data_IF_086161463082
#
_entry.id   IF_086161463082
#
_cell.length_a   1.000
_cell.length_b   1.000
_cell.length_c   1.000
_cell.angle_alpha   90.00
_cell.angle_beta   90.00
_cell.angle_gamma   90.00
#
_symmetry.space_group_name_H-M   'P 1'
#
loop_
_entity.id
_entity.type
_entity.pdbx_description
1 polymer ?
#
# COMPACT_ATOMS: atom_id res chain seq x y z
N UNK A 1 35.53 -22.32 28.64
CA UNK A 1 34.84 -23.61 29.43
C UNK A 1 33.26 -23.69 29.28
N UNK A 2 32.65 -24.76 29.41
CA UNK A 2 31.27 -25.14 28.29
C UNK A 2 30.14 -24.94 30.21
N UNK A 3 28.92 -24.67 29.55
CA UNK A 3 27.96 -24.44 30.45
C UNK A 3 27.50 -25.90 30.91
N UNK A 4 27.07 -26.16 31.71
CA UNK A 4 27.02 -27.57 32.62
C UNK A 4 25.56 -27.54 31.89
N UNK A 5 25.52 -29.54 32.65
CA UNK A 5 24.31 -30.16 31.87
C UNK A 5 22.79 -30.55 32.91
N UNK A 6 21.83 -30.51 31.55
CA UNK A 6 20.44 -31.31 31.88
C UNK A 6 20.27 -31.77 33.35
N UNK A 7 18.46 -30.96 33.63
CA UNK A 7 17.61 -31.77 34.63
C UNK A 7 16.79 -32.16 33.55
N UNK A 8 16.26 -33.35 33.60
CA UNK A 8 14.63 -33.73 33.51
C UNK A 8 14.44 -33.95 34.28
N UNK A 9 12.52 -33.54 33.58
CA UNK A 9 11.85 -33.68 35.15
C UNK A 9 10.50 -34.64 34.43
N UNK A 10 10.47 -35.77 35.04
CA UNK A 10 9.26 -36.59 35.03
C UNK A 10 8.03 -36.23 35.00
N UNK A 11 7.24 -36.57 34.28
CA UNK A 11 5.35 -36.14 34.22
C UNK A 11 4.72 -37.85 33.89
N UNK A 12 3.90 -37.94 34.95
CA UNK A 12 3.22 -39.19 34.52
C UNK A 12 2.25 -39.21 33.41
N UNK A 13 1.81 -40.05 33.06
CA UNK A 13 0.57 -40.13 31.97
C UNK A 13 -0.91 -40.66 32.98
N UNK A 14 -1.60 -40.43 31.74
CA UNK A 14 -3.26 -40.76 31.66
C UNK A 14 -3.88 -39.16 31.95
N UNK A 15 -4.88 -38.80 30.52
CA UNK A 15 -5.55 -40.32 30.25
C UNK A 15 -6.62 -39.08 28.68
N UNK A 16 -6.91 -39.46 27.77
CA UNK A 16 -7.52 -39.14 26.93
C UNK A 16 -9.34 -39.20 27.84
N UNK A 17 -9.98 -38.07 27.35
CA UNK A 17 -11.34 -37.88 27.02
C UNK A 17 -12.27 -36.49 26.26
N UNK A 18 -13.02 -36.48 25.35
CA UNK A 18 -13.25 -35.96 24.75
C UNK A 18 -14.08 -34.60 25.16
N UNK A 19 -13.96 -33.22 24.04
CA UNK A 19 -15.15 -32.18 23.35
C UNK A 19 -14.24 -30.60 24.22
N UNK A 20 -14.19 -29.99 23.15
CA UNK A 20 -14.44 -28.98 23.01
C UNK A 20 -13.28 -28.01 21.97
N UNK A 21 -14.10 -27.36 20.62
CA UNK A 21 -12.57 -27.28 19.14
C UNK A 21 -13.09 -25.44 19.77
N UNK A 22 -12.08 -25.06 20.85
CA UNK A 22 -11.73 -23.72 20.67
C UNK A 22 -9.87 -23.40 19.82
N UNK A 23 -10.58 -22.70 19.02
CA UNK A 23 -9.41 -22.33 18.35
C UNK A 23 -8.27 -21.59 18.82
N UNK A 24 -7.23 -21.79 19.72
CA UNK A 24 -6.86 -21.16 20.40
C UNK A 24 -5.46 -20.96 19.52
N UNK A 25 -4.71 -19.66 19.25
CA UNK A 25 -4.19 -18.58 18.59
C UNK A 25 -2.26 -19.67 19.20
N UNK A 26 -2.10 -20.36 20.33
CA UNK A 26 -0.82 -20.71 20.46
C UNK A 26 -0.26 -22.02 19.64
N UNK A 27 -0.86 -22.81 18.76
CA UNK A 27 0.18 -23.48 18.44
C UNK A 27 1.21 -22.97 17.02
N UNK A 28 1.03 -21.61 17.39
CA UNK A 28 1.43 -20.99 15.98
C UNK A 28 3.18 -21.01 16.05
N UNK A 29 4.02 -21.46 17.45
CA UNK A 29 5.11 -21.31 17.87
C UNK A 29 5.51 -22.94 17.34
N UNK A 30 4.94 -23.81 17.92
CA UNK A 30 5.98 -25.11 17.57
C UNK A 30 5.62 -25.51 16.41
N UNK A 31 5.55 -25.19 15.19
CA UNK A 31 5.46 -26.28 13.87
C UNK A 31 6.97 -25.42 13.39
N UNK A 32 7.63 -24.45 13.73
CA UNK A 32 8.90 -24.42 13.82
C UNK A 32 10.05 -24.92 13.69
N UNK A 33 9.97 -25.77 14.93
CA UNK A 33 10.63 -26.44 15.57
C UNK A 33 11.19 -27.85 15.30
N UNK A 34 9.98 -28.63 14.52
CA UNK A 34 9.81 -29.60 13.82
C UNK A 34 10.69 -30.16 12.32
N UNK A 35 11.44 -29.21 12.16
CA UNK A 35 12.00 -29.21 10.83
C UNK A 35 13.38 -29.62 10.81
N UNK A 36 14.47 -29.59 12.18
CA UNK A 36 15.51 -29.38 12.28
C UNK A 36 16.28 -30.43 12.54
N UNK A 37 15.30 -31.73 12.04
CA UNK A 37 15.84 -32.73 12.56
C UNK A 37 16.06 -33.91 11.21
N UNK A 38 16.05 -33.56 9.95
CA UNK A 38 16.52 -34.41 9.04
C UNK A 38 17.90 -34.05 8.65
N UNK A 39 18.97 -33.53 9.02
CA UNK A 39 20.05 -33.37 8.56
C UNK A 39 21.14 -34.52 9.43
N UNK A 40 20.40 -35.95 9.41
CA UNK A 40 21.34 -36.66 10.03
C UNK A 40 21.08 -37.58 9.12
N UNK A 41 21.53 -37.89 7.94
CA UNK A 41 21.59 -38.90 7.07
C UNK A 41 23.00 -38.60 5.85
N UNK A 42 24.00 -38.84 5.66
CA UNK A 42 25.03 -38.44 5.12
C UNK A 42 25.04 -38.96 3.49
N UNK A 43 24.75 -38.21 3.02
CA UNK A 43 24.09 -38.07 1.50
C UNK A 43 24.93 -36.46 1.05
N UNK A 44 25.36 -36.47 0.42
CA UNK A 44 26.18 -35.07 -0.20
C UNK A 44 24.95 -33.65 -0.38
N UNK A 45 25.15 -32.63 0.50
CA UNK A 45 24.36 -31.99 0.63
C UNK A 45 24.39 -30.91 -0.81
N UNK A 46 23.41 -31.78 -2.26
CA UNK A 46 22.83 -31.00 -2.91
C UNK A 46 22.15 -29.63 -2.26
N UNK A 47 23.03 -28.44 -2.18
CA UNK A 47 22.05 -27.44 -1.37
C UNK A 47 21.22 -27.10 -2.81
N UNK A 48 19.87 -27.46 -2.32
CA UNK A 48 18.61 -26.64 -3.11
C UNK A 48 18.56 -25.48 -2.27
N UNK A 49 18.63 -24.78 -3.07
CA UNK A 49 18.25 -22.93 -2.36
C UNK A 49 16.65 -23.16 -3.08
N UNK A 50 16.66 -23.18 -1.68
CA UNK A 50 14.79 -22.56 -1.88
C UNK A 50 14.68 -21.33 -1.99
N UNK A 51 13.72 -21.11 -2.75
CA UNK A 51 13.07 -19.61 -3.19
C UNK A 51 12.73 -18.91 -1.82
N UNK A 52 13.38 -18.05 -1.31
CA UNK A 52 12.99 -18.01 0.49
C UNK A 52 11.41 -17.58 0.17
N UNK A 53 10.58 -18.23 0.34
CA UNK A 53 9.19 -18.31 1.24
C UNK A 53 9.00 -17.73 1.61
N UNK A 54 8.70 -16.35 2.48
CA UNK A 54 7.99 -15.79 3.29
C UNK A 54 6.42 -16.20 3.91
N UNK A 55 6.25 -16.26 4.67
CA UNK A 55 4.99 -16.68 5.76
C UNK A 55 3.48 -15.40 5.02
N UNK A 56 3.07 -15.03 3.99
CA UNK A 56 2.29 -14.08 3.68
C UNK A 56 1.30 -13.39 4.38
N UNK A 57 1.45 -12.32 4.87
CA UNK A 57 0.12 -11.69 5.55
C UNK A 57 -1.51 -12.09 5.16
N UNK A 58 -2.20 -13.13 5.90
CA UNK A 58 -3.39 -13.16 4.96
C UNK A 58 -4.49 -12.04 4.87
N UNK A 59 -4.50 -11.23 5.22
CA UNK A 59 -4.82 -9.61 5.06
C UNK A 59 -4.91 -9.54 3.71
N UNK A 60 -3.99 -9.66 2.74
CA UNK A 60 -3.41 -9.41 1.28
C UNK A 60 -3.94 -10.35 0.76
N UNK A 61 -4.31 -11.67 0.82
CA UNK A 61 -3.89 -12.46 0.19
C UNK A 61 -5.51 -12.84 -0.52
N UNK A 62 -5.31 -12.09 -1.67
CA UNK A 62 -6.60 -12.15 -2.79
C UNK A 62 -7.30 -13.71 -2.24
N UNK A 63 -6.51 -14.13 -3.31
CA UNK A 63 -7.43 -15.69 -3.68
C UNK A 63 -7.44 -16.60 -1.91
N UNK A 64 -7.25 -15.93 -1.22
CA UNK A 64 -7.44 -16.54 0.21
C UNK A 64 -8.55 -17.54 -0.04
N UNK A 65 -9.41 -17.55 -0.19
CA UNK A 65 -10.53 -18.25 -0.04
C UNK A 65 -10.82 -19.27 -1.10
N UNK A 66 -10.17 -19.21 -2.77
CA UNK A 66 -9.67 -20.00 -3.27
C UNK A 66 -8.63 -21.04 -2.80
N UNK A 67 -8.32 -20.86 -2.05
CA UNK A 67 -6.71 -21.57 -1.65
C UNK A 67 -7.35 -22.13 -0.18
N UNK A 68 -8.48 -22.06 0.25
CA UNK A 68 -8.74 -22.68 1.54
C UNK A 68 -9.12 -24.22 1.20
N UNK A 69 -9.91 -24.60 0.41
CA UNK A 69 -9.82 -26.32 0.44
C UNK A 69 -8.99 -26.90 -0.28
N UNK A 70 -7.95 -26.02 -0.66
CA UNK A 70 -6.58 -27.30 -1.33
C UNK A 70 -5.39 -26.75 -0.70
N UNK A 71 -5.77 -25.77 0.43
CA UNK A 71 -3.89 -25.44 1.21
C UNK A 71 -3.96 -26.68 2.28
N UNK A 72 -5.35 -27.52 2.96
CA UNK A 72 -4.15 -28.70 3.20
C UNK A 72 -4.15 -29.99 2.75
N UNK A 73 -4.01 -29.81 1.35
CA UNK A 73 -3.86 -31.19 0.38
C UNK A 73 -2.00 -30.75 -0.51
N UNK A 74 -2.36 -29.66 -0.58
CA UNK A 74 -1.30 -29.23 -1.90
C UNK A 74 0.05 -29.25 -0.60
N UNK A 75 1.12 -29.16 -1.57
CA UNK A 75 2.69 -29.15 -1.16
C UNK A 75 2.50 -27.52 -1.13
N UNK A 76 3.29 -27.07 -0.72
CA UNK A 76 3.33 -25.64 -0.87
C UNK A 76 4.05 -24.92 -1.71
N UNK A 77 4.79 -25.15 -2.54
CA UNK A 77 4.82 -24.80 -4.01
C UNK A 77 3.78 -24.42 -4.49
N UNK A 78 2.93 -25.02 -4.89
CA UNK A 78 1.73 -25.18 -5.84
C UNK A 78 1.17 -23.81 -4.98
N UNK A 79 1.11 -23.67 -3.98
CA UNK A 79 0.39 -21.98 -3.24
C UNK A 79 1.46 -21.01 -3.48
N UNK A 80 0.63 -20.51 -4.74
CA UNK A 80 0.68 -19.10 -5.19
C UNK A 80 0.10 -17.85 -4.56
N UNK A 81 0.29 -16.99 -3.77
CA UNK A 81 -0.52 -15.71 -3.03
C UNK A 81 -0.81 -14.89 -3.75
N UNK A 82 -2.22 -13.68 -3.99
CA UNK A 82 -2.02 -12.97 -5.52
C UNK A 82 -2.51 -11.88 -4.64
N UNK A 83 -1.96 -10.47 -5.02
CA UNK A 83 -2.37 -9.66 -4.60
C UNK A 83 -3.33 -8.68 -5.11
N UNK A 84 -4.34 -8.07 -4.98
CA UNK A 84 -4.85 -6.95 -5.35
C UNK A 84 -4.66 -5.39 -5.12
N UNK A 85 -4.64 -4.55 -6.18
CA UNK A 85 -4.13 -3.35 -6.06
C UNK A 85 -3.18 -3.08 -6.81
N UNK A 86 -1.83 -2.44 -6.64
CA UNK A 86 -1.11 -1.50 -7.42
C UNK A 86 0.15 -1.90 -7.55
N UNK A 87 1.17 -1.98 -8.35
CA UNK A 87 2.33 -2.14 -8.79
C UNK A 87 2.83 -1.18 -10.00
N UNK A 88 3.95 -0.51 -9.54
CA UNK A 88 4.71 0.15 -10.67
C UNK A 88 5.87 0.63 -9.61
N UNK A 89 6.71 0.75 -11.01
CA UNK A 89 8.63 0.64 -10.55
C UNK A 89 8.55 1.73 -12.25
N UNK A 90 9.39 2.67 -11.45
CA UNK A 90 9.86 3.73 -12.56
C UNK A 90 11.57 4.03 -12.02
N UNK A 91 12.37 4.12 -13.14
CA UNK A 91 13.66 4.59 -12.64
C UNK A 91 13.54 6.49 -12.43
N UNK A 92 14.68 6.28 -11.95
CA UNK A 92 15.03 8.22 -12.30
C UNK A 92 16.51 8.19 -11.61
N UNK A 93 17.31 9.40 -12.12
CA UNK A 93 19.03 9.55 -12.35
C UNK A 93 18.64 10.70 -11.23
N UNK A 94 18.85 10.98 -10.41
CA UNK A 94 19.42 11.82 -8.89
C UNK A 94 20.85 12.24 -9.25
N UNK A 95 21.35 13.42 -9.50
CA UNK A 95 23.11 13.67 -9.16
C UNK A 95 23.80 12.63 -10.03
N UNK A 96 23.25 11.90 -11.16
CA UNK A 96 24.40 10.98 -12.14
C UNK A 96 24.21 9.97 -11.78
N UNK A 97 23.12 9.20 -10.57
CA UNK A 97 23.12 7.76 -10.34
C UNK A 97 21.45 7.50 -10.16
N UNK A 98 21.63 5.89 -10.85
CA UNK A 98 19.98 5.64 -11.31
C UNK A 98 19.79 4.63 -10.20
N UNK A 99 18.46 5.49 -9.97
CA UNK A 99 17.49 4.72 -8.75
C UNK A 99 15.95 4.26 -9.11
N UNK A 100 15.97 3.08 -8.73
CA UNK A 100 14.52 2.53 -8.49
C UNK A 100 13.28 2.73 -7.68
N UNK A 101 12.64 3.81 -7.77
CA UNK A 101 11.20 3.71 -7.48
C UNK A 101 9.89 3.02 -7.61
N UNK A 102 9.95 2.38 -6.36
CA UNK A 102 8.59 1.26 -6.67
C UNK A 102 7.51 1.37 -5.50
N UNK A 103 6.56 1.36 -6.10
CA UNK A 103 4.92 2.01 -5.35
C UNK A 103 4.10 0.72 -5.31
N UNK A 104 3.58 -0.28 -4.42
CA UNK A 104 2.97 -1.21 -3.88
C UNK A 104 2.24 -0.54 -3.58
N UNK A 105 1.13 -1.04 -3.47
CA UNK A 105 -0.19 -0.90 -3.27
C UNK A 105 -1.13 -2.42 -3.04
N UNK A 106 -1.74 -2.73 -1.66
CA UNK A 106 -1.73 -4.10 -0.84
C UNK A 106 -3.27 -4.04 -0.66
N UNK A 107 -4.15 -4.35 -1.29
CA UNK A 107 -5.66 -3.66 -0.74
C UNK A 107 -6.30 -5.27 0.01
N UNK A 108 -6.39 -4.64 1.40
CA UNK A 108 -6.98 -5.83 2.28
C UNK A 108 -8.18 -6.84 1.26
N UNK A 109 -8.18 -8.02 2.01
CA UNK A 109 -9.09 -8.71 1.69
C UNK A 109 -10.20 -8.64 2.38
N UNK A 110 -10.31 -8.25 4.04
CA UNK A 110 -10.72 -8.24 5.18
C UNK A 110 -12.13 -6.99 4.88
N UNK A 111 -13.47 -7.15 5.35
CA UNK A 111 -14.20 -6.20 5.11
C UNK A 111 -14.29 -5.49 3.66
N UNK A 112 -13.99 -5.96 2.96
CA UNK A 112 -13.93 -5.52 1.40
C UNK A 112 -15.16 -5.83 0.85
N UNK A 113 -15.44 -4.69 0.10
CA UNK A 113 -16.81 -4.30 -1.07
C UNK A 113 -16.69 -3.27 -2.33
N UNK A 114 -17.79 -3.00 -2.51
CA UNK A 114 -17.88 -1.48 -3.73
C UNK A 114 -18.17 -0.20 -2.32
N UNK A 115 -17.92 0.42 -3.06
CA UNK A 115 -17.85 2.53 -2.71
C UNK A 115 -19.79 2.17 -2.47
N UNK A 116 -19.92 2.87 -1.20
CA UNK A 116 -21.38 2.78 -0.84
C UNK A 116 -21.96 1.62 0.25
N UNK A 117 -21.53 0.66 -0.41
CA UNK A 117 -22.14 -0.73 0.42
C UNK A 117 -20.98 -1.00 1.36
N UNK A 118 -20.30 -1.04 1.18
CA UNK A 118 -18.98 -1.43 2.77
C UNK A 118 -18.34 -0.27 2.88
N UNK A 119 -18.61 0.36 4.18
CA UNK A 119 -17.89 1.32 5.06
C UNK A 119 -18.39 1.25 6.66
N UNK A 120 -16.68 1.71 7.10
CA UNK A 120 -17.20 1.47 8.44
C UNK A 120 -15.80 0.51 8.69
N UNK A 121 -16.27 -0.09 10.01
CA UNK A 121 -15.62 -1.48 10.50
C UNK A 121 -16.38 -2.47 10.36
N UNK A 122 -16.26 -3.74 10.99
CA UNK A 122 -16.60 -5.41 11.33
C UNK A 122 -16.34 -4.54 12.93
N UNK A 123 -17.05 -6.00 13.55
CA UNK A 123 -17.05 -6.29 14.79
C UNK A 123 -15.41 -6.58 15.07
N UNK A 124 -14.57 -7.50 14.25
CA UNK A 124 -13.60 -7.73 14.59
C UNK A 124 -12.15 -6.65 14.36
N UNK A 125 -12.77 -5.45 14.30
CA UNK A 125 -12.04 -4.58 13.63
C UNK A 125 -11.22 -4.40 12.18
N UNK A 126 -12.10 -5.25 11.68
CA UNK A 126 -10.76 -4.98 10.02
C UNK A 126 -12.67 -3.47 9.52
N UNK A 127 -11.29 -2.63 8.85
CA UNK A 127 -11.99 -1.46 8.19
C UNK A 127 -12.51 -1.69 6.66
N UNK A 128 -13.33 -1.34 6.29
CA UNK A 128 -13.36 -1.36 4.58
C UNK A 128 -12.58 -0.22 4.14
N UNK A 129 -12.04 -0.97 2.49
CA UNK A 129 -11.29 -0.87 1.40
C UNK A 129 -9.77 0.05 2.85
N UNK A 130 -9.09 -0.69 3.83
CA UNK A 130 -7.92 -0.43 3.74
C UNK A 130 -6.91 -1.23 3.02
N UNK A 131 -6.53 -0.11 2.51
CA UNK A 131 -4.71 -0.17 1.42
C UNK A 131 -3.24 0.05 1.93
N UNK A 132 -2.68 -0.65 2.22
CA UNK A 132 -1.09 -0.57 2.45
C UNK A 132 -0.23 0.16 1.09
N UNK A 133 0.17 1.11 1.60
CA UNK A 133 1.07 1.45 0.42
C UNK A 133 2.34 1.57 0.59
N UNK A 134 3.11 0.89 -0.03
CA UNK A 134 4.71 0.76 0.47
C UNK A 134 5.31 1.54 -0.89
N UNK A 135 6.38 2.24 -0.42
CA UNK A 135 7.28 3.01 -1.51
C UNK A 135 8.65 1.98 -0.85
N UNK A 136 9.07 2.16 -2.05
CA UNK A 136 10.82 0.84 -2.12
C UNK A 136 11.56 1.78 -2.88
N UNK A 137 12.69 2.02 -2.56
CA UNK A 137 13.76 3.16 -3.28
C UNK A 137 15.23 1.96 -3.33
N UNK A 138 15.47 1.86 -4.25
CA UNK A 138 17.04 0.80 -4.37
C UNK A 138 17.84 1.71 -5.22
N UNK A 139 18.99 1.17 -5.31
CA UNK A 139 20.06 1.56 -6.13
C UNK A 139 19.81 0.57 -7.15
N UNK A 140 20.03 0.68 -8.32
CA UNK A 140 20.57 0.69 -9.82
C UNK A 140 21.78 0.18 -9.54
N UNK A 141 22.96 0.67 -8.89
CA UNK A 141 24.25 0.28 -9.39
C UNK A 141 24.97 -0.63 -9.32
N UNK A 142 24.08 -1.25 -7.72
CA UNK A 142 24.00 -2.59 -7.18
C UNK A 142 23.15 -3.75 -7.58
N UNK A 143 23.83 -4.88 -8.61
CA UNK A 143 22.98 -5.90 -8.89
C UNK A 143 22.57 -6.73 -7.86
N UNK A 144 23.57 -6.68 -7.01
CA UNK A 144 23.77 -8.08 -5.60
C UNK A 144 22.77 -7.92 -4.77
N UNK A 145 21.46 -8.72 -4.44
CA UNK A 145 20.76 -8.50 -3.00
C UNK A 145 21.47 -8.41 -2.10
N UNK A 146 22.26 -9.54 -2.04
CA UNK A 146 23.08 -8.93 -0.80
C UNK A 146 23.86 -7.71 -0.22
N UNK A 147 24.22 -7.15 -1.51
CA UNK A 147 24.88 -5.73 -1.31
C UNK A 147 24.00 -4.49 -1.56
N UNK A 148 22.83 -4.99 -2.07
CA UNK A 148 22.16 -3.62 -2.73
C UNK A 148 22.00 -2.73 -1.53
N UNK A 149 21.32 -1.99 -1.51
CA UNK A 149 21.12 -0.73 -0.87
C UNK A 149 19.24 -0.82 -1.10
N UNK A 150 18.79 -1.22 -0.24
CA UNK A 150 17.06 -0.75 -0.38
C UNK A 150 16.60 -0.35 0.91
N UNK A 151 15.56 0.55 0.91
CA UNK A 151 15.23 1.51 1.85
C UNK A 151 13.37 1.16 1.78
N UNK A 152 12.48 1.36 2.24
CA UNK A 152 11.14 1.03 1.97
C UNK A 152 10.64 2.05 3.06
N UNK A 153 9.21 2.65 2.85
CA UNK A 153 8.31 3.17 3.57
C UNK A 153 6.89 2.81 3.62
N UNK A 154 6.36 2.30 4.83
CA UNK A 154 4.57 2.18 4.69
C UNK A 154 3.94 3.33 4.98
N UNK A 155 2.62 3.15 4.37
CA UNK A 155 1.61 4.07 4.98
C UNK A 155 0.20 3.00 4.76
N UNK A 156 -0.63 3.64 5.69
CA UNK A 156 -2.28 2.99 5.44
C UNK A 156 -2.90 3.86 5.02
N UNK A 157 -4.07 3.58 4.77
CA UNK A 157 -5.34 4.09 4.38
C UNK A 157 -6.36 3.52 4.91
N UNK A 158 -7.52 3.82 5.21
CA UNK A 158 -8.94 3.23 5.24
C UNK A 158 -9.99 3.55 5.76
N UNK A 159 -11.06 3.33 5.76
CA UNK A 159 -12.39 3.82 6.39
C UNK A 159 -12.35 4.17 7.44
N UNK A 160 -12.85 5.31 8.35
CA UNK A 160 -12.82 5.26 10.03
C UNK A 160 -13.14 4.13 10.54
N UNK A 161 -12.26 3.61 11.93
CA UNK A 161 -13.14 2.06 12.52
C UNK A 161 -14.27 2.86 13.47
N UNK A 162 -15.12 2.93 12.69
CA UNK A 162 -16.73 3.06 13.61
C UNK A 162 -17.78 2.26 12.73
N UNK A 163 -18.90 1.53 12.84
CA UNK A 163 -20.14 1.34 12.28
C UNK A 163 -21.20 2.09 11.98
N UNK A 164 -20.63 2.93 10.97
CA UNK A 164 -21.57 3.95 10.12
C UNK A 164 -21.89 3.48 8.50
N UNK A 165 -23.00 3.98 8.21
CA UNK A 165 -23.04 3.62 6.82
C UNK A 165 -23.49 5.30 5.85
N UNK A 166 -23.95 4.72 4.48
CA UNK A 166 -24.45 5.94 3.79
C UNK A 166 -25.87 5.12 3.10
N UNK A 167 -27.17 5.80 3.27
CA UNK A 167 -28.05 5.39 2.46
C UNK A 167 -28.29 6.05 1.37
N UNK A 168 -27.63 5.09 0.27
CA UNK A 168 -27.88 5.22 -1.17
C UNK A 168 -29.06 4.95 -1.78
N UNK A 169 -30.00 4.36 -1.24
CA UNK A 169 -31.50 4.79 -1.92
C UNK A 169 -32.16 5.64 -2.20
N UNK A 170 -31.99 6.71 -1.66
CA UNK A 170 -32.21 8.14 -2.16
C UNK A 170 -31.59 8.60 -3.19
N UNK A 171 -31.94 9.14 -4.52
CA UNK A 171 -31.30 9.14 -5.09
C UNK A 171 -31.12 11.47 -4.66
N UNK A 172 -30.48 11.21 -3.97
CA UNK A 172 -29.79 12.56 -2.98
C UNK A 172 -28.49 12.82 -3.85
N UNK A 173 -27.87 13.69 -3.87
CA UNK A 173 -26.24 14.18 -4.20
C UNK A 173 -25.58 14.08 -3.38
N UNK A 174 -25.67 13.90 -2.11
CA UNK A 174 -24.62 13.26 -0.54
C UNK A 174 -25.84 12.96 -0.07
N UNK A 175 -25.32 11.27 0.11
CA UNK A 175 -26.26 10.28 1.34
C UNK A 175 -25.90 10.81 2.23
N UNK A 176 -26.72 10.87 3.50
CA UNK A 176 -26.69 11.17 4.63
C UNK A 176 -25.71 10.00 5.30
N UNK A 177 -24.88 10.73 6.19
CA UNK A 177 -23.85 9.36 6.87
C UNK A 177 -24.87 9.55 7.98
N UNK A 178 -25.06 7.78 8.16
CA UNK A 178 -25.96 7.18 9.68
C UNK A 178 -24.89 6.35 10.51
N UNK A 179 -24.72 6.67 11.82
CA UNK A 179 -23.90 5.86 12.88
C UNK A 179 -25.11 4.93 13.05
N UNK A 180 -24.48 3.54 12.21
CA UNK A 180 -25.09 2.32 12.69
C UNK A 180 -25.35 1.94 14.39
N UNK A 181 -24.29 1.76 14.68
CA UNK A 181 -23.97 1.24 16.20
C UNK A 181 -23.52 2.50 16.87
N UNK A 182 -24.02 2.83 17.97
CA UNK A 182 -22.89 3.96 18.91
C UNK A 182 -22.56 2.81 19.78
N UNK A 183 -21.09 2.61 19.84
CA UNK A 183 -20.25 2.11 20.75
C UNK A 183 -19.45 2.53 22.06
N UNK A 184 -19.83 2.77 23.05
CA UNK A 184 -19.68 3.24 23.81
C UNK A 184 -18.03 3.19 24.94
N UNK A 185 -17.80 1.70 24.14
CA UNK A 185 -16.94 1.45 25.15
C UNK A 185 -15.73 1.03 23.91
N UNK A 186 -16.05 1.49 22.68
CA UNK A 186 -15.00 1.34 21.73
C UNK A 186 -14.80 0.29 20.99
N UNK A 187 -15.03 -0.78 21.44
CA UNK A 187 -14.66 -1.96 21.30
C UNK A 187 -13.97 -2.17 19.85
N UNK A 188 -15.03 -1.94 19.15
CA UNK A 188 -14.46 -2.12 17.44
C UNK A 188 -13.19 -1.17 17.03
N UNK A 189 -13.26 -0.08 17.42
CA UNK A 189 -12.12 1.06 17.49
C UNK A 189 -10.81 0.18 17.95
N UNK A 190 -11.29 0.04 19.59
CA UNK A 190 -9.91 -0.80 20.21
C UNK A 190 -9.76 -2.13 19.55
N UNK A 191 -9.72 -2.75 19.24
CA UNK A 191 -9.20 -4.64 18.17
C UNK A 191 -9.03 -3.29 17.14
N UNK A 192 -9.29 -2.64 16.21
CA UNK A 192 -8.99 -1.92 14.94
C UNK A 192 -7.30 -1.63 15.52
N UNK A 193 -7.70 -0.50 16.13
CA UNK A 193 -5.93 -0.32 16.45
C UNK A 193 -4.91 -0.84 16.71
N UNK A 194 -5.54 -2.27 18.36
CA UNK A 194 -4.89 -3.37 18.12
C UNK A 194 -4.01 -4.04 17.54
N UNK A 195 -5.03 -4.52 16.57
CA UNK A 195 -4.36 -5.23 15.35
C UNK A 195 -3.27 -3.92 14.32
N UNK A 196 -3.48 -2.77 14.28
CA UNK A 196 -2.54 -1.81 13.71
C UNK A 196 -1.32 -2.15 14.36
N UNK A 197 -1.55 -1.92 16.02
CA UNK A 197 -0.01 -2.03 16.73
C UNK A 197 0.93 -2.95 16.73
N UNK A 198 -0.15 -4.39 16.84
CA UNK A 198 0.66 -5.16 16.44
C UNK A 198 1.68 -5.31 15.39
N UNK A 199 1.43 -4.90 14.30
CA UNK A 199 1.54 -4.88 13.00
C UNK A 199 2.54 -4.29 12.71
N UNK A 200 2.33 -2.62 12.71
CA UNK A 200 3.34 -1.74 12.49
C UNK A 200 4.01 -1.02 13.60
N UNK A 201 3.55 -1.67 14.68
CA UNK A 201 4.22 -0.70 16.31
C UNK A 201 3.77 0.66 16.68
N UNK A 202 4.42 1.19 17.54
CA UNK A 202 4.41 2.22 17.61
C UNK A 202 5.39 3.92 17.42
N UNK A 203 4.95 5.07 16.84
CA UNK A 203 3.22 5.58 16.90
C UNK A 203 2.27 5.15 15.90
N UNK A 204 1.32 5.59 16.25
CA UNK A 204 -0.17 5.10 15.12
C UNK A 204 -0.47 6.45 14.97
N UNK A 205 -0.03 6.57 14.08
CA UNK A 205 -0.50 8.53 13.44
C UNK A 205 -1.76 8.42 12.35
N UNK A 206 -2.86 8.96 13.05
CA UNK A 206 -3.98 9.34 12.23
C UNK A 206 -4.03 10.53 11.91
N UNK A 207 -3.97 10.42 10.51
CA UNK A 207 -4.32 11.46 9.62
C UNK A 207 -5.78 11.59 9.14
N UNK A 208 -6.52 12.43 9.97
CA UNK A 208 -8.07 12.48 9.37
C UNK A 208 -8.51 13.81 8.75
N UNK A 209 -8.67 13.53 7.31
CA UNK A 209 -8.74 14.08 6.45
C UNK A 209 -10.45 15.06 6.11
N UNK A 210 -11.56 14.32 7.22
CA UNK A 210 -12.26 14.41 7.17
C UNK A 210 -12.83 16.03 7.31
N UNK A 211 -13.81 16.42 6.53
CA UNK A 211 -14.60 18.05 6.92
C UNK A 211 -14.65 18.07 8.12
N UNK A 212 -14.71 19.84 9.09
CA UNK A 212 -14.78 19.42 10.27
C UNK A 212 -15.58 20.83 10.48
N UNK A 213 -15.40 21.39 9.59
CA UNK A 213 -16.33 22.84 9.98
C UNK A 213 -17.47 22.90 8.47
N UNK A 214 -19.03 21.96 8.47
CA UNK A 214 -19.68 22.60 7.66
C UNK A 214 -20.85 22.61 8.40
N UNK A 215 -21.47 23.75 6.98
CA UNK A 215 -22.82 24.23 7.48
C UNK A 215 -23.98 23.23 7.94
N UNK A 216 -23.88 21.97 7.81
CA UNK A 216 -24.95 21.40 8.24
C UNK A 216 -23.73 19.95 8.57
N UNK A 217 -24.25 19.47 9.77
CA UNK A 217 -23.06 18.45 10.37
C UNK A 217 -23.40 17.05 9.07
N UNK A 218 -22.49 16.69 8.78
CA UNK A 218 -22.08 15.73 7.46
C UNK A 218 -21.01 14.57 7.66
N UNK A 219 -19.76 14.71 7.43
CA UNK A 219 -18.76 14.22 7.60
C UNK A 219 -18.31 14.43 8.95
N UNK A 220 -18.67 15.53 9.58
CA UNK A 220 -18.39 16.10 10.86
C UNK A 220 -18.36 15.03 12.08
N UNK A 221 -19.08 14.43 11.73
CA UNK A 221 -19.59 13.66 12.80
C UNK A 221 -19.31 12.08 13.03
N UNK A 222 -18.08 12.21 11.81
CA UNK A 222 -17.40 10.56 12.12
C UNK A 222 -16.23 11.27 12.84
N UNK A 223 -16.09 12.90 12.51
CA UNK A 223 -14.44 13.14 12.83
C UNK A 223 -14.19 13.27 14.24
N UNK A 224 -15.63 13.38 14.91
CA UNK A 224 -16.18 13.83 16.49
C UNK A 224 -16.13 12.44 17.20
N UNK A 225 -16.85 11.71 16.43
CA UNK A 225 -16.78 9.68 16.85
C UNK A 225 -15.40 9.33 16.80
N UNK A 226 -14.30 9.48 15.85
CA UNK A 226 -13.18 8.97 15.92
C UNK A 226 -12.19 9.89 17.22
N UNK A 227 -12.62 11.07 16.92
CA UNK A 227 -11.51 11.86 18.13
C UNK A 227 -11.92 11.25 19.81
N UNK A 228 -13.43 10.99 19.88
CA UNK A 228 -14.02 10.52 21.13
C UNK A 228 -13.49 9.42 21.44
N UNK A 229 -12.74 8.27 20.34
CA UNK A 229 -12.77 7.12 20.60
C UNK A 229 -11.10 7.07 20.73
N UNK A 230 -9.98 7.95 20.17
CA UNK A 230 -9.05 7.93 20.58
C UNK A 230 -8.70 8.30 21.98
N UNK A 231 -10.12 9.42 22.29
CA UNK A 231 -9.48 10.17 23.68
C UNK A 231 -9.57 9.01 24.60
N UNK A 232 -10.55 8.07 24.28
CA UNK A 232 -11.18 7.19 25.20
C UNK A 232 -9.85 6.50 25.58
N UNK A 233 -9.61 5.50 24.39
CA UNK A 233 -8.38 4.67 24.14
C UNK A 233 -6.83 4.87 24.89
N UNK A 234 -6.95 6.05 24.32
CA UNK A 234 -5.12 6.57 25.53
C UNK A 234 -5.50 7.08 26.58
N UNK A 235 -6.50 6.50 27.29
CA UNK A 235 -6.74 6.66 28.97
C UNK A 235 -6.26 5.22 29.15
N UNK A 236 -5.94 4.29 28.48
CA UNK A 236 -5.79 2.91 29.30
C UNK A 236 -4.04 2.48 28.27
N UNK A 237 -3.81 3.15 27.32
CA UNK A 237 -2.43 2.76 26.34
C UNK A 237 -1.52 4.09 27.21
N UNK A 238 -0.44 3.34 27.80
CA UNK A 238 0.79 3.79 28.22
C UNK A 238 1.31 5.02 27.08
N UNK A 239 2.00 6.10 27.28
CA UNK A 239 2.40 7.43 26.83
C UNK A 239 2.91 6.85 25.74
N UNK A 240 4.00 5.94 25.39
CA UNK A 240 4.44 6.29 24.69
C UNK A 240 3.90 5.21 23.11
N UNK A 241 2.47 4.30 23.54
CA UNK A 241 1.99 3.88 22.82
C UNK A 241 0.78 4.75 22.73
N UNK A 242 0.79 5.91 23.17
CA UNK A 242 -0.55 6.77 22.66
C UNK A 242 -0.98 6.88 20.92
N UNK A 243 -2.13 6.72 20.60
CA UNK A 243 -2.32 7.26 18.86
C UNK A 243 -2.48 8.58 19.23
N UNK A 244 -1.72 9.12 18.14
CA UNK A 244 -1.80 10.15 17.98
C UNK A 244 -2.87 10.62 16.91
N UNK A 245 -3.55 11.62 16.91
CA UNK A 245 -4.76 12.10 16.23
C UNK A 245 -4.42 13.30 15.37
N UNK A 246 -4.18 13.75 14.12
CA UNK A 246 -4.14 14.82 13.43
C UNK A 246 -5.19 15.23 12.74
N UNK A 247 -6.40 15.98 12.55
CA UNK A 247 -7.09 16.69 11.94
C UNK A 247 -6.66 17.65 11.00
N UNK A 248 -6.80 17.66 9.33
CA UNK A 248 -6.55 18.42 8.70
C UNK A 248 -7.87 18.22 7.42
N UNK A 249 -8.14 20.02 7.52
CA UNK A 249 -9.30 20.01 6.69
C UNK A 249 -8.62 20.95 5.20
N UNK A 250 -8.34 19.73 4.10
CA UNK A 250 -7.93 20.16 2.84
C UNK A 250 -8.89 21.43 1.96
N UNK A 251 -10.08 20.81 2.39
CA UNK A 251 -10.91 21.98 1.61
C UNK A 251 -11.06 23.49 1.98
N UNK A 252 -11.12 23.87 2.91
CA UNK A 252 -11.06 24.92 3.76
C UNK A 252 -9.59 25.75 3.63
N UNK A 253 -8.44 24.43 3.64
CA UNK A 253 -7.10 25.19 3.47
C UNK A 253 -6.51 25.55 2.40
N UNK A 254 -7.70 25.03 1.32
CA UNK A 254 -7.34 25.79 -0.43
C UNK A 254 -8.39 26.63 -1.00
N UNK A 255 -9.58 27.37 0.15
CA UNK A 255 -10.13 28.12 0.40
C UNK A 255 -9.54 29.60 0.88
N UNK A 256 -8.28 29.13 1.43
CA UNK A 256 -7.80 30.31 2.64
C UNK A 256 -6.76 31.72 1.51
N UNK A 257 -7.23 32.74 2.28
CA UNK A 257 -6.07 34.13 1.62
C UNK A 257 -4.84 33.42 1.50
N UNK A 258 -4.00 32.74 2.01
CA UNK A 258 -2.66 31.92 2.06
C UNK A 258 -3.19 30.00 1.59
N UNK A 259 -3.84 29.43 0.49
CA UNK A 259 -3.73 28.41 -0.25
C UNK A 259 -2.48 27.78 0.34
N UNK A 260 -1.82 27.54 0.80
CA UNK A 260 -0.66 26.55 0.98
C UNK A 260 -1.10 24.85 1.86
N UNK A 261 -1.98 24.37 0.91
CA UNK A 261 -2.45 22.95 1.41
C UNK A 261 -1.12 22.35 1.39
N UNK A 262 -0.36 22.09 0.73
CA UNK A 262 0.75 21.03 0.24
C UNK A 262 1.95 21.30 0.96
N UNK A 263 1.99 22.65 2.01
CA UNK A 263 3.27 23.15 2.29
C UNK A 263 2.88 22.77 3.70
N UNK A 264 1.43 22.71 4.36
CA UNK A 264 1.29 22.67 5.56
C UNK A 264 1.10 20.68 5.64
N UNK A 265 1.14 20.59 4.37
CA UNK A 265 0.73 19.09 4.99
C UNK A 265 1.71 18.75 4.89
N UNK A 266 2.96 19.15 3.99
CA UNK A 266 4.53 18.12 3.99
C UNK A 266 5.12 18.34 5.24
N UNK A 267 4.71 19.85 6.47
CA UNK A 267 5.13 19.99 7.96
C UNK A 267 4.93 18.80 8.69
N UNK A 268 3.87 18.16 8.27
CA UNK A 268 2.88 17.37 9.17
C UNK A 268 3.34 15.41 8.72
N UNK A 269 3.79 15.66 7.31
CA UNK A 269 4.10 14.71 6.55
C UNK A 269 5.62 14.54 7.58
N UNK A 270 6.66 15.60 7.75
CA UNK A 270 7.59 15.58 7.69
C UNK A 270 7.97 15.13 9.30
N UNK A 271 7.19 15.64 9.97
CA UNK A 271 7.10 15.53 11.44
C UNK A 271 6.34 13.78 11.70
N UNK A 272 5.49 13.33 10.67
CA UNK A 272 5.18 11.79 11.23
C UNK A 272 5.83 10.75 10.52
N UNK A 273 6.66 10.97 9.56
CA UNK A 273 7.88 10.04 8.97
C UNK A 273 9.18 10.23 9.99
N UNK A 274 9.37 11.34 10.06
CA UNK A 274 10.50 11.39 11.27
C UNK A 274 10.46 10.58 12.52
N UNK A 275 8.75 10.69 13.18
CA UNK A 275 8.40 9.44 14.18
C UNK A 275 8.19 8.26 14.02
N UNK A 276 7.65 7.67 12.54
CA UNK A 276 7.67 6.52 12.03
C UNK A 276 8.52 5.85 11.83
N UNK A 277 9.53 6.40 11.20
CA UNK A 277 11.14 5.85 11.08
C UNK A 277 10.82 5.55 9.37
N UNK A 278 11.76 5.08 8.78
CA UNK A 278 11.86 3.84 7.83
C UNK A 278 13.06 2.89 7.96
N UNK A 279 12.48 1.80 7.14
CA UNK A 279 13.08 0.23 6.91
C UNK A 279 14.23 0.73 6.09
N UNK A 280 15.57 0.59 6.56
CA UNK A 280 16.81 0.69 5.52
C UNK A 280 17.36 -1.11 6.10
N UNK A 281 17.85 -1.61 4.54
CA UNK A 281 18.72 -2.80 4.51
C UNK A 281 19.54 -3.18 4.76
N UNK A 282 20.58 -1.96 4.91
CA UNK A 282 22.36 -2.02 5.31
C UNK A 282 22.08 -0.30 6.33
N UNK A 283 23.43 -0.81 7.55
CA UNK A 283 23.74 0.37 7.70
C UNK A 283 23.97 1.82 6.95
N UNK A 284 23.16 3.13 6.87
CA UNK A 284 23.93 4.01 5.55
C UNK A 284 25.26 4.06 5.70
N UNK A 285 25.95 3.80 4.36
CA UNK A 285 27.42 3.41 4.26
C UNK A 285 28.25 5.00 4.45
N UNK A 286 27.27 6.09 4.41
CA UNK A 286 28.11 7.40 5.07
C UNK A 286 27.88 7.75 6.25
N UNK A 287 28.61 8.14 7.58
CA UNK A 287 28.55 8.88 8.30
C UNK A 287 28.03 8.85 9.81
N UNK A 288 28.49 8.30 10.45
CA UNK A 288 29.08 8.27 12.21
C UNK A 288 28.49 9.78 12.83
N UNK A 289 28.99 10.43 11.95
CA UNK A 289 29.08 11.89 12.36
C UNK A 289 27.23 12.74 12.32
N UNK A 290 26.97 12.53 10.93
CA UNK A 290 25.82 13.55 10.63
C UNK A 290 24.25 12.62 10.92
N UNK A 291 24.28 11.30 11.49
CA UNK A 291 23.16 10.81 11.72
C UNK A 291 22.71 11.11 13.28
N UNK A 292 23.47 12.04 14.30
CA UNK A 292 22.95 12.52 15.21
C UNK A 292 21.43 13.13 15.21
N UNK A 293 20.75 13.46 14.01
CA UNK A 293 19.18 13.87 13.78
C UNK A 293 18.16 12.60 13.08
N UNK A 294 19.18 11.47 12.98
CA UNK A 294 18.08 10.64 12.42
C UNK A 294 18.23 9.58 13.76
N UNK A 295 19.38 9.60 14.85
CA UNK A 295 19.53 8.98 15.91
C UNK A 295 18.35 9.21 16.77
N UNK A 296 17.06 10.25 16.92
CA UNK A 296 16.43 10.87 17.90
C UNK A 296 15.17 9.55 17.53
N UNK A 297 14.75 9.33 16.30
CA UNK A 297 13.84 8.37 16.39
C UNK A 297 13.68 7.20 15.00
N UNK A 298 14.91 6.64 15.03
CA UNK A 298 14.80 5.26 14.54
C UNK A 298 15.41 4.18 15.79
N UNK A 299 14.83 3.61 15.77
CA UNK A 299 15.85 2.23 16.14
C UNK A 299 16.35 1.08 15.38
N UNK A 300 17.90 1.31 15.99
CA UNK A 300 18.65 1.06 15.08
C UNK A 300 18.87 -1.04 16.02
N UNK A 301 18.49 -1.78 14.61
CA UNK A 301 19.28 -3.22 15.36
C UNK A 301 20.89 -2.92 14.74
N UNK A 302 21.61 -4.09 15.29
CA UNK A 302 23.00 -4.28 15.05
C UNK A 302 23.69 -3.70 13.42
N UNK A 303 22.52 -4.14 12.65
CA UNK A 303 22.88 -3.65 11.06
C UNK A 303 21.76 -2.98 9.78
N UNK A 304 20.59 -2.81 10.74
CA UNK A 304 19.45 -2.24 10.09
C UNK A 304 18.65 -1.42 10.86
N UNK A 305 17.78 -0.37 10.10
CA UNK A 305 16.49 0.39 10.68
C UNK A 305 15.10 -0.14 10.65
N UNK A 306 14.53 -0.28 11.27
CA UNK A 306 12.86 -0.79 11.01
C UNK A 306 11.92 0.40 11.49
N UNK A 307 11.25 0.65 10.24
CA UNK A 307 9.77 1.40 10.68
C UNK A 307 9.42 0.65 12.03
N UNK A 308 8.73 1.70 12.65
CA UNK A 308 8.05 1.46 14.02
C UNK A 308 7.29 1.83 14.30
N UNK A 309 6.49 2.87 13.37
CA UNK A 309 5.13 3.12 13.57
C UNK A 309 4.42 3.14 12.40
N UNK A 310 3.40 3.82 12.00
CA UNK A 310 2.75 4.04 10.81
C UNK A 310 1.83 5.17 10.81
N UNK A 311 1.53 5.90 9.59
CA UNK A 311 0.98 6.77 9.11
C UNK A 311 -0.47 6.46 8.65
N UNK A 312 -1.90 6.52 9.06
CA UNK A 312 -3.00 6.37 8.74
C UNK A 312 -3.57 7.29 7.88
N UNK A 313 -4.29 7.46 6.79
CA UNK A 313 -4.92 8.38 6.24
C UNK A 313 -6.24 8.11 6.21
N UNK A 314 -7.24 8.98 6.78
CA UNK A 314 -8.62 8.29 6.62
C UNK A 314 -9.70 9.31 6.03
N UNK A 315 -10.32 8.80 5.53
CA UNK A 315 -11.08 9.67 4.46
C UNK A 315 -12.64 9.12 4.27
N UNK A 316 -13.64 10.25 3.93
CA UNK A 316 -15.07 9.35 4.16
C UNK A 316 -15.51 8.32 2.78
N UNK A 317 -15.16 9.73 1.50
CA UNK A 317 -15.39 9.32 0.51
C UNK A 317 -14.61 10.13 -0.90
N UNK A 318 -13.16 10.24 -0.76
CA UNK A 318 -12.37 10.92 -1.87
C UNK A 318 -11.66 10.12 -1.68
N UNK A 319 -11.21 8.87 -2.52
CA UNK A 319 -9.72 8.42 -2.82
C UNK A 319 -8.48 9.76 -3.16
N UNK A 320 -9.17 10.80 -4.17
CA UNK A 320 -8.22 11.89 -4.17
C UNK A 320 -7.54 12.76 -2.94
N UNK A 321 -8.12 12.75 -2.16
CA UNK A 321 -7.49 13.48 -1.06
C UNK A 321 -7.04 12.55 -0.10
N UNK A 322 -7.17 11.48 -0.27
CA UNK A 322 -6.47 10.29 0.67
C UNK A 322 -4.92 10.32 -0.41
N UNK A 323 -5.13 10.24 -2.03
CA UNK A 323 -3.80 10.25 -2.95
C UNK A 323 -2.87 11.08 -2.80
N UNK A 324 -3.78 12.19 -2.41
CA UNK A 324 -2.88 13.70 -2.55
C UNK A 324 -2.29 13.60 -1.24
N UNK A 325 -2.73 13.44 0.34
CA UNK A 325 -2.65 13.48 1.33
C UNK A 325 -1.08 11.90 1.18
N UNK A 326 -1.26 10.79 0.85
CA UNK A 326 -0.12 9.45 0.54
C UNK A 326 0.62 10.13 -0.45
N UNK A 327 0.70 10.65 -1.19
CA UNK A 327 1.87 11.12 -2.07
C UNK A 327 2.57 12.84 -1.47
N UNK A 328 2.34 13.63 -0.73
CA UNK A 328 3.06 14.35 0.22
C UNK A 328 3.93 13.68 1.12
N UNK A 329 2.91 12.47 2.17
CA UNK A 329 3.89 11.64 2.68
C UNK A 329 5.36 10.88 2.25
N UNK A 330 4.81 10.32 0.81
CA UNK A 330 6.13 9.63 -0.04
C UNK A 330 7.21 10.72 -0.19
N UNK A 331 6.74 11.78 -0.95
CA UNK A 331 7.53 12.75 -1.15
C UNK A 331 8.29 13.20 0.04
N UNK A 332 8.02 13.62 1.24
CA UNK A 332 8.82 13.62 2.50
C UNK A 332 9.90 12.64 2.55
N UNK A 333 8.55 11.18 2.71
CA UNK A 333 9.68 10.11 3.05
C UNK A 333 10.75 9.37 1.69
N UNK A 334 10.85 9.95 0.40
CA UNK A 334 11.81 10.03 -0.70
C UNK A 334 12.64 10.23 -0.21
N UNK A 335 12.44 11.80 0.35
CA UNK A 335 13.62 13.06 0.64
C UNK A 335 14.79 12.02 1.77
N UNK A 336 13.87 11.52 3.22
CA UNK A 336 14.47 10.84 3.75
C UNK A 336 15.18 9.47 3.21
N UNK A 337 14.52 8.89 2.06
CA UNK A 337 15.14 7.69 1.93
C UNK A 337 16.42 8.07 0.82
N UNK A 338 16.52 9.10 -0.22
CA UNK A 338 17.61 9.45 -0.98
C UNK A 338 18.65 9.69 -0.10
N UNK A 339 18.06 10.43 1.08
CA UNK A 339 19.58 11.04 2.11
C UNK A 339 20.29 9.63 3.02
N UNK A 340 19.18 9.01 3.49
CA UNK A 340 19.71 7.67 3.71
C UNK A 340 20.86 6.68 3.11
N UNK A 341 20.06 6.77 1.81
CA UNK A 341 21.17 6.43 0.86
C UNK A 341 22.39 6.97 0.24
N UNK A 342 22.59 8.15 1.25
CA UNK A 342 23.80 9.10 0.75
C UNK A 342 23.48 9.74 -0.83
N UNK A 343 23.09 9.70 -1.59
CA UNK A 343 22.77 10.50 -2.76
C UNK A 343 22.47 11.72 -2.62
N UNK A 344 21.51 12.37 -1.43
CA UNK A 344 21.41 13.83 -0.77
C UNK A 344 21.85 14.08 0.19
N UNK A 345 22.28 15.08 0.36
CA UNK A 345 22.48 16.14 1.83
C UNK A 345 22.05 16.62 2.58
N UNK A 346 20.95 16.52 2.35
CA UNK A 346 19.46 17.07 3.30
C UNK A 346 18.54 16.03 2.63
N UNK A 347 17.38 16.25 3.50
CA UNK A 347 16.12 15.52 3.27
C UNK A 347 14.70 15.88 2.78
N UNK A 348 15.59 17.20 2.38
CA UNK A 348 14.44 18.34 1.76
C UNK A 348 14.21 18.23 0.36
N UNK A 349 13.48 17.68 -0.25
CA UNK A 349 12.97 17.61 -1.59
C UNK A 349 11.85 18.85 -2.04
N UNK A 350 12.54 19.20 -2.93
CA UNK A 350 11.41 20.48 -3.43
C UNK A 350 10.55 19.70 -4.81
N UNK A 351 9.28 20.21 -4.49
CA UNK A 351 8.05 20.03 -5.87
C UNK A 351 8.51 19.87 -7.28
N UNK A 352 9.28 20.71 -7.60
CA UNK A 352 9.25 20.64 -8.73
C UNK A 352 10.75 20.24 -9.44
N UNK A 353 11.19 18.95 -8.64
CA UNK A 353 12.13 18.06 -9.17
C UNK A 353 11.88 16.77 -9.95
N UNK A 354 12.47 16.70 -11.11
CA UNK A 354 12.29 15.29 -11.82
C UNK A 354 11.88 14.02 -11.10
N UNK A 355 12.40 13.99 -10.29
CA UNK A 355 12.49 12.86 -9.25
C UNK A 355 10.81 12.72 -8.45
N UNK A 356 10.38 14.11 -7.81
CA UNK A 356 9.16 14.59 -7.78
C UNK A 356 8.10 14.34 -8.59
N UNK A 357 8.14 14.77 -9.64
CA UNK A 357 7.42 14.43 -11.09
C UNK A 357 7.06 13.27 -11.22
N UNK A 358 8.12 12.52 -11.64
CA UNK A 358 8.12 11.13 -11.53
C UNK A 358 7.19 10.41 -10.42
N UNK A 359 7.84 10.52 -9.10
CA UNK A 359 7.09 9.85 -8.23
C UNK A 359 5.02 10.39 -8.18
N UNK A 360 5.04 11.74 -8.42
CA UNK A 360 3.65 12.25 -8.45
C UNK A 360 2.83 11.26 -9.69
N UNK A 361 3.64 10.87 -10.88
CA UNK A 361 3.06 9.85 -11.67
C UNK A 361 2.70 8.46 -11.26
N UNK A 362 3.77 7.86 -10.59
CA UNK A 362 3.61 6.69 -9.89
C UNK A 362 2.05 6.88 -8.90
N UNK A 363 2.10 7.87 -8.55
CA UNK A 363 1.22 8.17 -7.18
C UNK A 363 -0.36 8.44 -8.41
N UNK A 364 -0.16 9.51 -9.00
CA UNK A 364 -2.06 9.05 -10.33
C UNK A 364 -2.03 7.91 -10.93
N UNK A 365 -1.03 6.93 -11.02
CA UNK A 365 -1.18 5.85 -11.44
C UNK A 365 -2.14 4.70 -10.19
N UNK A 366 -1.21 5.19 -9.41
CA UNK A 366 -1.66 4.33 -8.42
C UNK A 366 -3.20 4.50 -7.75
N UNK A 367 -3.19 5.73 -7.45
CA UNK A 367 -4.61 6.31 -7.06
C UNK A 367 -5.53 6.05 -8.16
N UNK A 368 -5.32 6.16 -9.60
CA UNK A 368 -6.30 5.57 -10.69
C UNK A 368 -7.11 4.86 -10.45
N UNK A 369 -6.01 2.75 -9.98
CA UNK A 369 -6.05 2.06 -10.54
C UNK A 369 -6.74 1.53 -8.99
N UNK A 370 -7.00 2.38 -7.94
CA UNK A 370 -7.70 2.07 -6.69
C UNK A 370 -8.82 2.78 -6.30
N UNK A 371 -9.32 3.18 -7.48
CA UNK A 371 -10.22 4.26 -7.48
C UNK A 371 -11.14 3.40 -8.59
N UNK A 372 -10.82 2.08 -9.61
CA UNK A 372 -11.59 1.64 -10.39
C UNK A 372 -12.03 0.75 -9.72
N UNK A 373 -11.14 -0.19 -8.80
CA UNK A 373 -11.09 -1.19 -7.90
C UNK A 373 -12.66 -0.74 -7.17
N UNK A 374 -12.65 0.39 -6.30
CA UNK A 374 -13.39 0.56 -5.74
C UNK A 374 -14.88 1.00 -5.97
N UNK A 375 -14.90 2.11 -6.59
CA UNK A 375 -15.93 2.92 -7.19
C UNK A 375 -16.33 2.34 -9.05
N UNK A 376 -15.62 1.67 -9.35
CA UNK A 376 -15.46 1.71 -10.94
C UNK A 376 -15.34 2.51 -11.66
N UNK A 377 -14.62 3.80 -11.32
CA UNK A 377 -13.94 4.95 -11.98
C UNK A 377 -12.79 5.20 -11.90
N UNK A 378 -12.08 5.92 -12.74
CA UNK A 378 -10.76 7.01 -12.26
C UNK A 378 -10.89 8.00 -11.06
N UNK A 379 -9.76 8.34 -10.84
CA UNK A 379 -9.99 9.86 -9.83
C UNK A 379 -10.23 10.49 -10.39
N UNK A 380 -11.25 11.62 -9.85
CA UNK A 380 -12.05 12.87 -10.52
C UNK A 380 -11.26 14.26 -10.18
N UNK A 381 -9.89 14.10 -9.15
CA UNK A 381 -9.05 15.30 -8.77
C UNK A 381 -8.08 14.98 -8.81
N UNK A 382 -7.03 15.29 -9.54
CA UNK A 382 -5.48 14.61 -9.90
C UNK A 382 -4.83 15.68 -8.64
N UNK A 383 -3.67 15.02 -8.07
CA UNK A 383 -2.81 15.51 -7.25
C UNK A 383 -2.21 17.00 -7.76
N UNK A 384 -2.11 17.25 -9.35
CA UNK A 384 -1.77 18.56 -10.03
C UNK A 384 -2.88 19.59 -9.48
N UNK A 385 -4.45 19.38 -9.52
CA UNK A 385 -5.40 20.14 -8.97
C UNK A 385 -4.88 20.79 -7.57
N UNK A 386 -4.13 20.08 -6.59
CA UNK A 386 -3.96 20.49 -5.34
C UNK A 386 -2.57 21.71 -5.67
N UNK A 387 -1.73 21.28 -6.58
CA UNK A 387 -0.64 22.06 -6.76
C UNK A 387 -0.88 23.11 -7.43
N UNK A 388 -2.23 23.65 -7.91
CA UNK A 388 -2.14 24.79 -8.84
C UNK A 388 -2.19 24.82 -10.27
N UNK A 389 -1.19 23.67 -10.84
CA UNK A 389 -0.84 23.40 -12.35
C UNK A 389 -2.38 22.97 -12.85
N UNK A 390 -3.71 23.86 -12.64
CA UNK A 390 -4.97 23.14 -13.09
C UNK A 390 -5.09 23.59 -14.77
N UNK A 391 -4.06 24.54 -15.32
CA UNK A 391 -4.42 24.88 -16.80
C UNK A 391 -3.60 23.94 -17.38
N UNK A 392 -2.97 23.22 -17.31
CA UNK A 392 -1.74 21.78 -18.21
C UNK A 392 -2.78 21.04 -18.43
N UNK A 393 -3.93 20.69 -17.09
CA UNK A 393 -4.72 19.63 -17.01
C UNK A 393 -5.58 19.64 -18.26
N UNK A 394 -6.65 20.92 -17.79
CA UNK A 394 -7.80 21.05 -18.53
C UNK A 394 -6.78 21.31 -20.39
N UNK A 395 -5.88 21.71 -20.76
CA UNK A 395 -5.63 21.42 -22.08
C UNK A 395 -4.85 20.02 -22.12
N UNK A 396 -4.61 19.49 -21.37
CA UNK A 396 -4.21 18.13 -21.62
C UNK A 396 -5.49 17.16 -22.20
N UNK A 397 -6.43 17.20 -21.04
CA UNK A 397 -7.69 16.53 -20.94
C UNK A 397 -8.02 16.72 -22.15
N UNK A 398 -8.32 18.43 -22.87
CA UNK A 398 -9.23 18.90 -23.88
C UNK A 398 -8.05 18.21 -25.00
N UNK A 399 -7.35 17.98 -25.41
CA UNK A 399 -6.03 16.92 -26.12
C UNK A 399 -6.28 15.42 -26.39
N UNK A 400 -6.62 14.95 -25.48
CA UNK A 400 -6.43 13.85 -25.11
C UNK A 400 -8.33 13.55 -25.60
N UNK A 401 -9.29 13.88 -25.29
CA UNK A 401 -10.51 13.69 -25.54
C UNK A 401 -11.03 14.17 -27.20
N UNK A 402 -10.11 15.01 -27.34
CA UNK A 402 -10.01 15.53 -28.98
C UNK A 402 -9.26 14.26 -30.03
N UNK A 403 -8.49 13.67 -29.35
CA UNK A 403 -7.72 12.43 -30.03
C UNK A 403 -8.71 11.18 -30.13
N UNK A 404 -9.02 11.32 -29.08
CA UNK A 404 -9.93 10.05 -29.07
C UNK A 404 -11.45 10.39 -29.54
N UNK A 405 -12.00 11.69 -29.94
CA UNK A 405 -13.16 11.72 -30.76
C UNK A 405 -12.67 11.69 -32.21
N UNK A 406 -11.64 11.76 -32.77
CA UNK A 406 -10.99 11.73 -33.82
C UNK A 406 -10.24 10.60 -34.07
N UNK A 407 -10.20 9.38 -33.40
CA UNK A 407 -9.46 8.17 -33.75
C UNK A 407 -10.64 7.62 -34.78
N UNK A 408 -9.63 7.34 -36.08
CA UNK A 408 -10.63 6.57 -37.37
C UNK A 408 -11.72 4.92 -36.84
N UNK A 409 -12.90 5.21 -36.35
CA UNK A 409 -13.37 3.69 -36.64
C UNK A 409 -12.97 2.97 -37.88
N UNK A 410 -12.62 2.08 -37.69
CA UNK A 410 -12.24 0.66 -39.00
C UNK A 410 -13.37 0.22 -39.60
N UNK A 411 -13.01 0.66 -41.13
CA UNK A 411 -14.13 0.48 -41.69
C UNK A 411 -14.88 -1.09 -42.05
N UNK A 412 -16.02 -1.02 -41.85
CA UNK A 412 -16.85 -2.73 -42.21
C UNK A 412 -17.24 -2.94 -43.57
N UNK A 413 -15.84 -3.32 -43.89
CA UNK A 413 -16.46 -4.00 -45.14
C UNK A 413 -15.75 -5.38 -45.33
N UNK A 414 -16.79 -6.70 -45.10
CA UNK A 414 -16.29 -8.15 -46.08
C UNK A 414 -17.30 -9.11 -45.94
N UNK A 415 -18.21 -9.06 -46.24
CA UNK A 415 -19.02 -10.23 -46.64
C UNK A 415 -19.47 -11.08 -45.99
N UNK A 416 -20.63 -11.71 -45.70
CA UNK A 416 -21.11 -12.59 -46.12
C UNK A 416 -20.75 -14.09 -45.84
N UNK A 417 -20.82 -14.71 -44.70
CA UNK A 417 -21.16 -16.27 -44.44
C UNK A 417 -22.23 -16.41 -43.37
N UNK A 418 -23.48 -16.98 -43.36
CA UNK A 418 -23.83 -17.73 -42.07
C UNK A 418 -23.19 -19.09 -41.60
N UNK A 419 -22.79 -19.48 -41.08
CA UNK A 419 -23.91 -19.87 -40.30
C UNK A 419 -23.78 -19.97 -38.53
N UNK A 420 -25.02 -20.96 -37.85
CA UNK A 420 -25.03 -21.36 -36.69
C UNK A 420 -24.62 -20.45 -35.23
N UNK A 421 -26.16 -20.60 -34.64
CA UNK A 421 -26.28 -20.48 -33.51
C UNK A 421 -25.25 -20.98 -32.48
N UNK A 422 -24.05 -20.70 -31.68
CA UNK A 422 -23.65 -20.52 -30.33
C UNK A 422 -21.92 -20.40 -30.40
N UNK A 423 -22.28 -18.64 -29.51
CA UNK A 423 -20.94 -17.83 -29.38
C UNK A 423 -21.69 -16.31 -28.69
N UNK A 424 -22.14 -16.44 -28.02
CA UNK A 424 -22.17 -15.36 -27.39
C UNK A 424 -21.20 -15.08 -26.14
N UNK A 425 -19.65 -14.67 -26.13
CA UNK A 425 -18.92 -14.63 -25.18
C UNK A 425 -17.54 -13.86 -26.12
N UNK A 426 -17.43 -13.01 -25.16
CA UNK A 426 -16.23 -12.17 -25.79
C UNK A 426 -15.96 -10.87 -26.96
N UNK A 427 -16.31 -9.65 -26.78
CA UNK A 427 -15.92 -8.79 -27.13
C UNK A 427 -15.24 -7.50 -25.92
N UNK A 428 -14.06 -7.82 -25.64
CA UNK A 428 -13.63 -6.98 -25.41
C UNK A 428 -11.75 -6.40 -25.31
N UNK A 429 -11.33 -4.68 -25.33
CA UNK A 429 -10.89 -4.18 -25.79
C UNK A 429 -9.19 -4.56 -26.10
N UNK A 430 -9.00 -5.88 -25.60
CA UNK A 430 -7.87 -6.61 -25.28
C UNK A 430 -6.89 -7.10 -26.43
N UNK A 431 -8.20 -8.26 -27.42
CA UNK A 431 -7.53 -8.68 -28.69
C UNK A 431 -7.41 -7.64 -29.50
N UNK A 432 -7.51 -6.37 -29.61
CA UNK A 432 -7.00 -5.35 -30.47
C UNK A 432 -5.18 -5.04 -30.09
N UNK A 433 -4.96 -5.06 -29.01
CA UNK A 433 -3.63 -4.51 -28.65
C UNK A 433 -2.95 -5.75 -28.57
N UNK A 434 -3.21 -6.62 -28.54
CA UNK A 434 -2.53 -7.57 -29.11
C UNK A 434 -1.65 -8.34 -30.30
N UNK A 435 -2.61 -7.88 -31.12
CA UNK A 435 -2.40 -7.83 -32.56
C UNK A 435 -1.45 -6.22 -32.83
N UNK A 436 -1.80 -5.36 -32.38
CA UNK A 436 -0.77 -4.40 -33.09
C UNK A 436 0.37 -4.43 -32.54
N UNK A 437 0.92 -5.10 -31.02
CA UNK A 437 2.02 -5.32 -30.24
C UNK A 437 2.78 -6.35 -31.31
N UNK A 438 1.99 -7.21 -31.62
CA UNK A 438 2.99 -8.61 -32.40
C UNK A 438 3.00 -8.05 -33.72
N UNK A 439 2.04 -7.06 -34.53
CA UNK A 439 2.63 -6.69 -35.62
C UNK A 439 3.76 -5.44 -35.63
N UNK A 440 3.89 -4.82 -34.37
CA UNK A 440 4.85 -3.72 -34.22
C UNK A 440 6.23 -4.29 -34.03
N UNK A 441 6.37 -5.75 -33.45
CA UNK A 441 7.35 -6.85 -33.05
C UNK A 441 8.43 -6.89 -34.29
N UNK A 442 7.08 -7.78 -34.87
CA UNK A 442 7.45 -8.34 -36.42
C UNK A 442 8.23 -7.69 -37.22
N UNK A 443 7.78 -6.48 -37.30
CA UNK A 443 8.16 -5.23 -38.24
C UNK A 443 9.48 -4.63 -37.68
N UNK A 444 9.97 -4.67 -36.35
CA UNK A 444 10.85 -4.18 -35.53
C UNK A 444 12.17 -5.11 -35.94
N UNK A 445 11.75 -6.63 -36.12
CA UNK A 445 12.60 -7.84 -36.16
C UNK A 445 12.76 -8.14 -37.30
N UNK A 446 11.83 -7.70 -38.43
CA UNK A 446 12.29 -7.52 -40.30
C UNK A 446 13.37 -6.52 -40.07
N UNK A 447 13.02 -5.50 -39.75
CA UNK A 447 14.53 -3.95 -39.74
C UNK A 447 15.83 -4.45 -39.20
N UNK A 448 15.40 -5.13 -38.42
CA UNK A 448 17.34 -5.65 -37.46
C UNK A 448 17.94 -6.66 -38.58
N UNK A 449 16.97 -7.86 -38.90
CA UNK A 449 17.37 -8.80 -40.12
C UNK A 449 18.00 -8.22 -40.92
N UNK A 450 17.50 -6.63 -41.96
CA UNK A 450 18.12 -6.09 -43.17
C UNK A 450 19.11 -5.42 -42.68
N UNK A 451 19.13 -4.97 -41.46
CA UNK A 451 20.33 -4.45 -41.03
C UNK A 451 21.76 -5.37 -40.75
N UNK A 452 21.09 -6.71 -40.70
CA UNK A 452 22.22 -7.72 -40.19
C UNK A 452 23.08 -7.74 -41.30
N UNK A 453 22.29 -8.04 -42.28
CA UNK A 453 22.52 -8.97 -44.06
C UNK A 453 23.52 -7.45 -44.95
N UNK A 454 23.55 -6.36 -44.36
CA UNK A 454 24.35 -5.32 -44.81
C UNK A 454 25.53 -4.59 -44.17
N UNK A 455 25.60 -5.58 -43.32
CA UNK A 455 27.10 -5.44 -42.53
C UNK A 455 28.09 -6.70 -42.90
N UNK A 456 27.74 -7.28 -43.26
CA UNK A 456 28.61 -8.87 -43.68
C UNK A 456 29.22 -8.71 -45.49
N UNK A 457 28.96 -7.89 -46.54
CA UNK A 457 29.65 -7.55 -47.33
C UNK A 457 30.97 -6.68 -47.60
#
# INVERSE_FOLDING_TARGET
>A
MAPPKHIQTDMPACTLDSSEVTEDSDDFFNMWTSHKDWQKNGYSDKTIDYGIRSNPHRRFVWNSHLLDTVEKNLHRDWLLYIIHGFIGQSNVSVFGRSMFITIIARRSNKYAGTRFLKRGANFNGDVANEVETEQIVHDSGVSSLNNGHFSSFVQLRGSVPAHWSQDVSKMVPKPTITIDLSDPYVETAGEHFNGLLKRYGSPTIILNLVKKREKKKHESTLSDGIYTSVKYLNQFLPPEYHIQYISFDMARKNKGKEANVMGRLANIANTAVLKTGIFLSLHPYYNKNQVSNIKKFHIFTKNKTLQTGVIRTNCVDCLDRTNTAQFVIGKCALGYQLHALGILNSSQLEFDTDCVRMLEELYEDHGDTLALQYGGSQLVHRIKTYRGESWLLQARMMIEHEWESKAPQAPETYTSAQPSSESKKANSPLVLYRAFYNQCINNALLSLSEKAESSSI
#
